data_IF_840702483681
#
_entry.id   IF_840702483681
#
_cell.length_a   1.000
_cell.length_b   1.000
_cell.length_c   1.000
_cell.angle_alpha   90.00
_cell.angle_beta   90.00
_cell.angle_gamma   90.00
#
_symmetry.space_group_name_H-M   'P 1'
#
loop_
_entity.id
_entity.type
_entity.pdbx_description
1 polymer ?
#
# COMPACT_ATOMS: atom_id res chain seq x y z
N UNK A 1 -25.52 5.80 0.94
CA UNK A 1 -25.64 7.66 0.25
C UNK A 1 -24.75 7.72 -1.27
N UNK A 2 -23.04 7.16 -1.27
CA UNK A 2 -22.19 6.78 -2.13
C UNK A 2 -21.88 5.41 -3.12
N UNK A 3 -22.78 4.62 -2.97
CA UNK A 3 -23.38 3.57 -3.94
C UNK A 3 -22.99 2.35 -3.30
N UNK A 4 -21.70 1.96 -2.77
CA UNK A 4 -21.19 0.83 -2.20
C UNK A 4 -22.66 -0.15 -1.36
N UNK A 5 -22.58 -1.28 -1.56
CA UNK A 5 -23.55 -1.98 -1.35
C UNK A 5 -23.32 -2.62 0.30
N UNK A 6 -22.23 -3.30 0.01
CA UNK A 6 -21.68 -4.06 1.43
C UNK A 6 -20.18 -3.98 1.72
N UNK A 7 -20.00 -4.05 2.52
CA UNK A 7 -18.02 -3.40 3.14
C UNK A 7 -17.72 -5.05 3.64
N UNK A 8 -17.38 -5.88 2.93
CA UNK A 8 -16.91 -7.41 3.42
C UNK A 8 -15.97 -6.95 4.49
N UNK A 9 -14.73 -6.04 4.25
CA UNK A 9 -14.29 -5.81 5.44
C UNK A 9 -13.43 -4.34 5.12
N UNK A 10 -12.95 -3.71 6.59
CA UNK A 10 -11.47 -2.68 6.25
C UNK A 10 -10.53 -3.43 7.47
N UNK A 11 -9.29 -3.97 6.42
CA UNK A 11 -8.33 -4.52 7.35
C UNK A 11 -7.48 -3.46 8.13
N UNK A 12 -7.27 -2.73 8.65
CA UNK A 12 -6.66 -1.78 9.80
C UNK A 12 -5.76 -2.34 10.21
N UNK A 13 -4.41 -1.97 9.97
CA UNK A 13 -3.15 -2.80 10.44
C UNK A 13 -2.44 -1.36 10.68
N UNK A 14 -1.90 -1.27 11.53
CA UNK A 14 -0.58 -0.42 12.55
C UNK A 14 0.48 -0.67 12.76
N UNK A 15 1.54 0.29 12.84
CA UNK A 15 2.49 0.03 13.60
C UNK A 15 3.78 -1.54 13.52
N UNK A 16 3.96 -1.69 14.60
CA UNK A 16 5.05 -3.32 14.15
C UNK A 16 3.90 -4.60 13.51
N UNK A 17 2.44 -4.10 13.62
CA UNK A 17 1.53 -4.94 13.47
C UNK A 17 2.38 -5.22 11.44
N UNK A 18 2.33 -4.07 11.28
CA UNK A 18 2.63 -3.86 9.19
C UNK A 18 3.97 -4.73 8.77
N UNK A 19 4.52 -5.68 9.99
CA UNK A 19 5.26 -6.17 9.16
C UNK A 19 5.98 -7.62 10.23
N UNK A 20 5.74 -8.89 10.00
CA UNK A 20 4.78 -9.33 8.90
C UNK A 20 3.56 -8.66 9.29
N UNK A 21 2.96 -8.39 7.85
CA UNK A 21 1.31 -8.27 7.65
C UNK A 21 0.36 -9.49 8.36
N UNK A 22 -0.13 -9.55 9.27
CA UNK A 22 -0.98 -10.29 9.46
C UNK A 22 -2.15 -10.93 9.26
N UNK A 23 -2.55 -10.50 8.40
CA UNK A 23 -3.92 -9.76 7.58
C UNK A 23 -5.51 -9.92 8.21
N UNK A 24 -5.09 -9.86 9.90
CA UNK A 24 -6.29 -9.41 10.87
C UNK A 24 -5.83 -7.76 11.53
N UNK A 25 -6.82 -7.30 11.70
CA UNK A 25 -7.28 -6.19 12.59
C UNK A 25 -6.92 -6.21 14.04
N UNK A 26 -6.68 -5.67 14.67
CA UNK A 26 -7.09 -5.85 16.52
C UNK A 26 -7.05 -4.19 16.98
N UNK A 27 -7.52 -4.32 18.23
CA UNK A 27 -7.76 -3.39 19.46
C UNK A 27 -6.44 -2.14 19.51
N UNK A 28 -5.47 -2.38 18.75
CA UNK A 28 -4.27 -1.73 18.66
C UNK A 28 -4.62 -0.17 18.49
N UNK A 29 -4.09 0.62 19.53
CA UNK A 29 -3.95 2.13 19.05
C UNK A 29 -3.21 2.61 18.06
N UNK A 30 -3.78 3.40 16.99
CA UNK A 30 -2.96 3.46 16.23
C UNK A 30 -1.95 5.21 16.78
N UNK A 31 -0.84 5.49 16.58
CA UNK A 31 -0.05 6.23 17.13
C UNK A 31 0.79 6.76 16.06
N UNK A 32 1.10 8.57 16.41
CA UNK A 32 2.14 9.34 15.49
C UNK A 32 3.55 7.90 15.34
N UNK A 33 3.91 8.36 14.18
CA UNK A 33 5.02 7.53 13.49
C UNK A 33 4.80 6.37 13.17
N UNK A 34 3.54 5.48 13.38
CA UNK A 34 2.94 4.16 13.05
C UNK A 34 3.00 4.43 11.31
N UNK A 35 3.50 3.34 10.48
CA UNK A 35 3.21 3.21 9.21
C UNK A 35 1.43 2.66 9.82
N UNK A 36 0.55 2.67 8.64
CA UNK A 36 -0.99 1.95 8.90
C UNK A 36 -1.49 1.62 7.36
N UNK A 37 -1.88 -0.27 7.23
CA UNK A 37 -2.01 -0.44 5.87
C UNK A 37 -3.77 -0.49 6.23
N UNK A 38 -4.47 0.24 5.88
CA UNK A 38 -5.81 0.03 5.07
C UNK A 38 -5.96 -0.87 3.71
N UNK A 39 -6.92 -1.99 3.86
CA UNK A 39 -7.40 -2.75 2.92
C UNK A 39 -8.88 -2.80 2.92
N UNK A 40 -9.34 -1.90 1.80
CA UNK A 40 -10.80 -2.08 1.72
C UNK A 40 -11.49 -2.75 1.10
N UNK A 41 -12.38 -3.79 1.60
CA UNK A 41 -13.24 -4.72 0.82
C UNK A 41 -14.69 -4.78 0.70
N UNK A 42 -15.03 -3.63 -0.74
CA UNK A 42 -16.36 -3.05 -0.56
C UNK A 42 -16.86 -3.62 -1.90
N UNK A 43 -18.48 -3.44 -2.04
CA UNK A 43 -18.99 -4.03 -3.56
C UNK A 43 -20.14 -2.78 -3.74
N UNK A 44 -20.37 -3.30 -5.49
CA UNK A 44 -21.27 -2.21 -6.23
C UNK A 44 -21.54 -2.95 -7.22
N UNK A 45 -23.03 -3.31 -7.26
CA UNK A 45 -23.60 -4.19 -8.41
C UNK A 45 -22.94 -5.69 -8.59
N UNK A 46 -23.05 -6.20 -7.44
CA UNK A 46 -22.40 -7.21 -6.72
C UNK A 46 -20.54 -7.31 -7.35
N UNK A 47 -20.12 -6.85 -7.72
CA UNK A 47 -18.79 -6.32 -8.36
C UNK A 47 -17.67 -6.09 -6.84
N UNK A 48 -16.72 -6.72 -6.68
CA UNK A 48 -15.81 -6.11 -5.36
C UNK A 48 -14.82 -5.48 -5.72
N UNK A 49 -14.56 -4.71 -4.66
CA UNK A 49 -12.83 -4.06 -5.14
C UNK A 49 -12.07 -4.58 -3.87
N UNK A 50 -10.62 -4.78 -3.68
CA UNK A 50 -9.71 -4.92 -3.03
C UNK A 50 -8.75 -3.84 -3.38
N UNK A 51 -8.06 -2.96 -2.16
CA UNK A 51 -7.08 -2.08 -2.37
C UNK A 51 -6.48 -2.07 -0.98
N UNK A 52 -5.28 -2.04 -1.07
CA UNK A 52 -4.31 -1.61 0.21
C UNK A 52 -4.17 0.10 -0.46
N UNK A 53 -4.35 0.82 0.59
CA UNK A 53 -3.02 1.41 0.92
C UNK A 53 -1.83 1.78 1.93
N UNK A 54 -0.92 2.38 1.99
CA UNK A 54 0.21 2.72 3.22
C UNK A 54 -0.07 3.78 3.53
N UNK A 55 -0.28 4.36 4.70
CA UNK A 55 -0.13 5.50 5.48
C UNK A 55 0.67 5.49 6.37
N UNK A 56 1.06 6.74 6.76
CA UNK A 56 2.34 7.25 7.87
C UNK A 56 1.52 8.55 8.57
N UNK A 57 1.68 7.93 9.74
CA UNK A 57 0.75 8.69 10.90
C UNK A 57 1.42 9.91 11.39
N UNK A 58 1.19 10.93 11.27
CA UNK A 58 1.68 12.41 11.41
C UNK A 58 3.28 12.71 11.13
N UNK A 59 3.82 11.90 10.99
CA UNK A 59 5.34 11.51 10.01
C UNK A 59 5.66 9.73 9.79
N UNK A 60 6.64 9.90 9.06
CA UNK A 60 6.99 8.82 8.44
C UNK A 60 9.15 9.11 8.77
N UNK A 61 9.58 7.77 9.17
CA UNK A 61 11.01 7.41 9.08
C UNK A 61 11.60 7.27 7.25
N UNK A 62 12.91 7.59 7.11
CA UNK A 62 13.19 7.67 5.87
C UNK A 62 13.43 6.20 5.41
N UNK A 63 13.52 5.17 6.30
CA UNK A 63 13.44 4.00 6.02
C UNK A 63 12.30 3.21 5.50
N UNK A 64 11.07 3.62 6.30
CA UNK A 64 9.46 3.87 5.70
C UNK A 64 9.43 4.11 4.11
N UNK A 65 9.75 5.63 4.19
CA UNK A 65 9.85 6.10 2.76
C UNK A 65 10.45 5.24 1.88
N UNK A 66 11.71 5.01 1.99
CA UNK A 66 12.23 3.94 1.00
C UNK A 66 11.93 2.69 0.77
N UNK A 67 11.01 1.54 1.86
CA UNK A 67 9.92 0.42 1.52
C UNK A 67 9.02 0.84 0.67
N UNK A 68 8.30 1.91 1.11
CA UNK A 68 7.01 3.07 0.15
C UNK A 68 7.77 2.55 -1.10
N UNK A 69 8.79 3.91 -1.61
CA UNK A 69 9.14 3.72 -2.74
C UNK A 69 9.47 2.41 -3.44
N UNK A 70 10.50 1.42 -2.77
CA UNK A 70 10.43 -0.13 -3.40
C UNK A 70 8.99 -0.69 -3.64
N UNK A 71 8.27 -0.60 -2.90
CA UNK A 71 6.53 -1.81 -3.16
C UNK A 71 6.50 -0.79 -4.78
N UNK A 72 6.44 0.70 -4.26
CA UNK A 72 6.00 0.79 -5.64
C UNK A 72 6.87 0.76 -6.91
N UNK A 73 7.81 0.51 -6.74
CA UNK A 73 9.01 0.74 -8.24
C UNK A 73 8.29 -0.82 -8.41
N UNK A 74 8.35 -1.98 -7.82
CA UNK A 74 7.77 -3.18 -7.86
C UNK A 74 6.34 -3.31 -8.90
N UNK A 75 5.22 -2.42 -8.28
CA UNK A 75 4.01 -2.52 -8.37
C UNK A 75 4.38 -1.61 -9.65
N UNK A 76 4.99 -0.82 -10.26
CA UNK A 76 4.95 0.07 -11.34
C UNK A 76 5.73 -0.73 -12.76
N UNK A 77 6.96 -1.89 -11.95
CA UNK A 77 7.58 -2.57 -13.05
C UNK A 77 6.35 -4.04 -13.23
N UNK A 78 5.63 -4.32 -12.40
CA UNK A 78 4.35 -5.77 -12.83
C UNK A 78 3.47 -4.83 -13.54
N UNK A 79 2.81 -3.46 -13.18
CA UNK A 79 1.93 -3.66 -14.03
C UNK A 79 2.71 -2.82 -15.86
N UNK A 80 3.83 -2.46 -15.86
CA UNK A 80 4.28 -2.32 -17.30
C UNK A 80 4.67 -3.45 -18.48
N UNK A 81 4.28 -5.21 -17.45
CA UNK A 81 4.73 -6.07 -18.41
C UNK A 81 3.25 -6.44 -18.37
N UNK A 82 1.85 -5.85 -18.25
CA UNK A 82 0.32 -6.25 -18.15
C UNK A 82 0.32 -5.78 -19.73
N UNK A 83 0.31 -7.05 -20.65
CA UNK A 83 -0.56 -6.98 -21.52
C UNK A 83 -1.04 -8.27 -22.26
N UNK A 84 -2.30 -8.04 -23.25
CA UNK A 84 -2.67 -9.79 -23.80
C UNK A 84 -1.21 -10.45 -24.29
N UNK A 85 -1.34 -11.67 -23.87
CA UNK A 85 -0.35 -12.61 -24.12
C UNK A 85 0.76 -12.58 -23.07
N UNK A 86 0.97 -11.52 -21.89
CA UNK A 86 1.84 -11.75 -20.65
C UNK A 86 0.99 -12.92 -20.03
N UNK A 87 2.12 -13.54 -18.99
CA UNK A 87 1.84 -14.70 -18.48
C UNK A 87 1.95 -14.25 -17.00
N UNK A 88 1.21 -14.76 -15.71
CA UNK A 88 1.50 -14.47 -14.04
C UNK A 88 2.74 -14.93 -14.18
N UNK A 89 3.48 -15.91 -14.71
CA UNK A 89 4.96 -15.57 -14.06
C UNK A 89 5.86 -14.37 -14.85
N UNK A 90 5.38 -14.17 -15.84
CA UNK A 90 6.11 -12.91 -16.25
C UNK A 90 6.53 -11.83 -15.46
N UNK A 91 4.48 -11.77 -14.92
CA UNK A 91 4.37 -10.78 -13.65
C UNK A 91 5.03 -10.66 -12.57
N UNK A 92 5.23 -12.04 -11.96
CA UNK A 92 5.76 -11.91 -10.58
C UNK A 92 6.85 -12.22 -10.25
N UNK A 93 7.64 -12.81 -11.85
CA UNK A 93 9.32 -12.65 -12.43
C UNK A 93 10.26 -11.26 -11.48
N UNK A 94 8.83 -10.26 -11.15
CA UNK A 94 9.64 -8.96 -11.21
C UNK A 94 9.74 -8.73 -10.02
N UNK A 95 8.65 -9.23 -9.23
CA UNK A 95 8.80 -8.85 -7.94
C UNK A 95 9.95 -10.10 -7.12
N UNK A 96 10.00 -9.58 -5.77
CA UNK A 96 11.86 -9.86 -4.88
C UNK A 96 10.90 -11.32 -4.65
N UNK A 97 12.08 -12.53 -4.70
CA UNK A 97 11.92 -13.53 -4.24
C UNK A 97 12.04 -12.74 -2.46
N UNK A 98 11.40 -14.34 -1.79
CA UNK A 98 10.60 -14.02 -0.76
C UNK A 98 12.43 -13.79 0.45
N UNK A 99 13.40 -14.54 -0.37
CA UNK A 99 14.95 -14.27 0.51
C UNK A 99 15.18 -12.80 0.35
N UNK A 100 14.90 -12.03 -0.75
CA UNK A 100 15.27 -10.64 -0.39
C UNK A 100 14.96 -9.75 0.48
N UNK A 101 13.22 -10.29 0.81
CA UNK A 101 12.95 -9.45 1.97
C UNK A 101 12.62 -10.27 3.22
N UNK A 102 13.76 -10.50 3.65
CA UNK A 102 13.98 -11.15 4.98
C UNK A 102 12.67 -12.89 5.40
N UNK A 103 12.24 -13.53 4.18
CA UNK A 103 11.44 -14.74 4.41
C UNK A 103 12.33 -15.73 3.96
N UNK A 104 12.43 -17.07 4.79
CA UNK A 104 12.67 -17.84 4.48
C UNK A 104 12.88 -18.99 3.02
N UNK A 105 11.54 -18.41 2.02
CA UNK A 105 11.11 -19.18 1.12
C UNK A 105 9.74 -18.73 0.54
N UNK A 106 9.21 -18.76 -0.61
CA UNK A 106 8.15 -18.38 -1.70
C UNK A 106 6.45 -19.10 -0.28
N UNK A 107 6.58 -20.01 0.04
CA UNK A 107 5.35 -20.51 1.08
C UNK A 107 5.54 -19.78 2.55
N UNK A 108 6.42 -18.95 3.03
CA UNK A 108 6.32 -18.19 4.14
C UNK A 108 6.16 -16.83 3.67
N UNK A 109 6.42 -16.29 2.24
CA UNK A 109 5.70 -15.20 1.97
C UNK A 109 4.66 -15.30 1.45
N UNK A 110 3.97 -16.46 0.81
CA UNK A 110 3.23 -16.41 -0.19
C UNK A 110 1.86 -14.99 -0.37
N UNK A 111 1.33 -14.80 0.92
CA UNK A 111 0.29 -14.00 0.90
C UNK A 111 0.95 -12.20 1.11
N UNK A 112 2.02 -12.05 1.64
CA UNK A 112 2.77 -10.96 1.12
C UNK A 112 2.91 -9.96 -0.01
N UNK A 113 3.67 -11.31 -0.98
CA UNK A 113 3.90 -10.56 -2.53
C UNK A 113 2.87 -11.68 -3.33
N UNK A 114 1.55 -10.60 -3.75
CA UNK A 114 0.16 -11.32 -4.58
C UNK A 114 -0.43 -10.79 -5.27
N UNK A 115 -1.13 -11.60 -6.17
CA UNK A 115 -2.50 -10.64 -6.97
C UNK A 115 -3.81 -12.05 -7.16
N UNK A 116 -4.59 -11.11 -7.45
CA UNK A 116 -5.68 -11.91 -8.23
C UNK A 116 -6.86 -11.52 -8.88
N UNK A 117 -7.15 -12.19 -9.08
CA UNK A 117 -8.62 -11.80 -10.27
C UNK A 117 -9.40 -11.23 -9.10
N UNK A 118 -10.10 -10.28 -9.20
CA UNK A 118 -11.21 -9.56 -8.79
C UNK A 118 -12.49 -9.72 -9.86
N UNK A 119 -13.83 -9.91 -9.11
CA UNK A 119 -15.10 -9.50 -9.82
C UNK A 119 -16.18 -9.75 -8.61
N UNK A 120 -17.04 -11.09 -8.74
CA UNK A 120 -18.06 -11.32 -8.38
C UNK A 120 -17.89 -11.77 -7.18
N UNK A 121 -16.43 -12.44 -7.08
CA UNK A 121 -15.71 -12.68 -5.66
C UNK A 121 -14.59 -11.70 -5.57
N UNK A 122 -14.09 -12.04 -4.37
CA UNK A 122 -12.93 -10.91 -3.54
C UNK A 122 -11.69 -11.39 -4.27
N UNK A 123 -11.69 -13.07 -4.14
CA UNK A 123 -10.35 -13.76 -4.98
C UNK A 123 -10.90 -14.60 -5.93
N UNK A 124 -10.27 -14.26 -7.25
CA UNK A 124 -10.93 -14.83 -8.35
C UNK A 124 -9.09 -15.44 -9.22
N UNK A 125 -9.37 -16.00 -10.17
CA UNK A 125 -8.37 -16.28 -11.09
C UNK A 125 -8.06 -15.12 -11.96
N UNK A 126 -6.94 -14.94 -12.25
CA UNK A 126 -5.64 -15.97 -12.48
C UNK A 126 -4.87 -14.98 -11.28
N UNK A 127 -4.32 -16.07 -10.51
CA UNK A 127 -3.29 -15.93 -9.21
C UNK A 127 -1.77 -15.89 -9.89
N UNK A 128 -1.40 -14.34 -9.29
CA UNK A 128 -0.26 -13.88 -9.24
C UNK A 128 0.54 -14.00 -7.85
N UNK A 129 1.22 -15.35 -8.25
CA UNK A 129 2.42 -15.53 -6.49
C UNK A 129 3.63 -16.30 -7.47
N UNK A 130 4.65 -15.95 -6.63
CA UNK A 130 6.08 -16.81 -7.61
C UNK A 130 6.09 -17.86 -6.84
N UNK A 131 5.14 -18.50 -5.43
CA UNK A 131 5.00 -19.96 -5.54
C UNK A 131 3.81 -20.46 -6.36
N UNK A 132 3.15 -20.01 -7.31
CA UNK A 132 2.43 -20.68 -7.80
C UNK A 132 2.27 -20.22 -9.56
N UNK A 133 2.45 -19.38 -9.80
CA UNK A 133 2.36 -18.28 -11.34
C UNK A 133 4.49 -19.37 -12.07
N UNK A 134 5.23 -19.15 -11.39
CA UNK A 134 6.47 -20.16 -11.67
C UNK A 134 6.34 -21.27 -12.59
N UNK A 135 5.60 -22.40 -12.07
CA UNK A 135 5.24 -23.63 -12.62
C UNK A 135 4.20 -23.56 -13.46
N UNK A 136 3.08 -23.05 -12.92
CA UNK A 136 1.45 -23.12 -13.58
C UNK A 136 1.16 -21.49 -13.71
N UNK A 137 1.68 -20.89 -14.93
CA UNK A 137 1.47 -19.81 -15.34
C UNK A 137 0.22 -19.59 -16.60
N UNK A 138 -0.68 -18.14 -15.91
CA UNK A 138 -1.89 -17.92 -16.53
C UNK A 138 -1.58 -17.17 -17.20
N UNK A 139 -2.25 -17.36 -19.10
CA UNK A 139 -1.97 -16.60 -19.96
C UNK A 139 -3.18 -15.06 -19.82
N UNK A 140 -2.87 -14.13 -19.91
CA UNK A 140 -3.53 -12.55 -19.66
C UNK A 140 -4.20 -12.28 -20.77
N UNK A 141 -5.03 -12.21 -20.95
CA UNK A 141 -6.33 -11.90 -21.79
C UNK A 141 -7.24 -10.66 -21.88
N UNK A 142 -7.23 -10.09 -22.89
CA UNK A 142 -7.90 -8.47 -22.97
C UNK A 142 -9.30 -8.19 -22.50
N UNK A 143 -9.51 -7.79 -21.05
CA UNK A 143 -10.91 -7.58 -20.04
C UNK A 143 -10.78 -8.36 -19.12
N UNK A 144 -9.67 -9.06 -18.74
CA UNK A 144 -9.12 -9.57 -17.52
C UNK A 144 -9.37 -8.57 -16.48
N UNK A 145 -9.74 -8.55 -15.31
CA UNK A 145 -9.46 -7.75 -14.25
C UNK A 145 -9.18 -8.29 -13.04
N UNK A 146 -8.28 -7.68 -12.52
CA UNK A 146 -6.97 -8.26 -11.38
C UNK A 146 -6.36 -7.36 -10.37
N UNK A 147 -6.65 -7.68 -9.18
CA UNK A 147 -5.40 -6.70 -8.42
C UNK A 147 -4.11 -7.09 -8.03
N UNK A 148 -3.04 -6.33 -8.08
CA UNK A 148 -1.49 -6.25 -7.89
C UNK A 148 -1.23 -6.12 -6.64
N UNK A 149 -0.50 -6.77 -5.66
CA UNK A 149 -0.24 -6.40 -4.49
C UNK A 149 1.14 -6.65 -3.96
N UNK A 150 2.18 -5.24 -3.71
CA UNK A 150 3.42 -5.46 -3.14
C UNK A 150 3.74 -5.69 -1.72
N UNK A 151 4.57 -6.20 -0.98
CA UNK A 151 4.94 -5.58 -0.16
C UNK A 151 6.44 -5.66 0.44
N UNK A 152 6.90 -4.37 0.90
CA UNK A 152 8.19 -4.22 1.40
C UNK A 152 8.39 -3.86 3.06
N UNK A 153 9.53 -4.75 3.49
CA UNK A 153 9.70 -4.31 4.71
C UNK A 153 10.50 -3.27 5.10
N UNK A 154 10.39 -2.12 5.91
CA UNK A 154 11.00 -1.09 6.89
C UNK A 154 12.48 -1.75 7.04
N UNK A 155 13.41 -0.93 6.57
CA UNK A 155 14.91 -1.67 6.95
C UNK A 155 15.45 -0.99 8.65
N UNK A 156 14.32 -0.20 9.07
CA UNK A 156 14.72 -0.26 10.59
C UNK A 156 13.41 -1.06 11.73
N UNK A 157 12.96 -2.31 10.95
CA UNK A 157 12.35 -3.30 11.17
C UNK A 157 11.01 -3.08 11.66
N UNK A 158 10.66 -1.68 12.23
CA UNK A 158 9.41 -1.12 12.60
C UNK A 158 8.25 -1.29 12.00
N UNK A 159 8.31 -1.70 10.62
CA UNK A 159 7.28 -1.41 9.49
C UNK A 159 7.67 -2.04 8.27
N UNK A 160 6.37 -1.89 7.44
CA UNK A 160 6.93 -2.11 6.06
C UNK A 160 5.95 -1.15 5.13
N UNK A 161 5.73 -1.27 3.65
CA UNK A 161 4.51 -0.59 2.77
C UNK A 161 4.01 -2.12 1.86
N UNK A 162 3.22 -1.79 1.95
CA UNK A 162 1.97 -2.62 1.09
C UNK A 162 1.31 -1.25 0.33
N UNK A 163 0.95 -1.57 -0.76
CA UNK A 163 0.22 -0.97 -2.04
C UNK A 163 -0.33 -2.29 -3.27
N UNK A 164 -1.73 -1.82 -3.57
CA UNK A 164 -2.77 -2.38 -4.53
C UNK A 164 -2.55 -1.71 -5.65
N UNK A 165 -2.68 -2.58 -6.77
CA UNK A 165 -3.52 -1.61 -7.70
C UNK A 165 -4.62 -2.65 -8.51
N UNK A 166 -5.82 -2.10 -8.75
CA UNK A 166 -6.68 -2.87 -9.43
C UNK A 166 -6.53 -2.28 -11.05
N UNK A 167 -6.58 -3.62 -11.80
CA UNK A 167 -6.54 -3.18 -13.30
C UNK A 167 -7.27 -4.35 -14.05
N UNK A 168 -7.70 -3.07 -15.56
CA UNK A 168 -8.02 -3.99 -16.27
C UNK A 168 -6.86 -4.37 -18.14
N UNK A 169 -7.22 -5.31 -18.21
CA UNK A 169 -6.57 -5.80 -19.44
C UNK A 169 -6.94 -5.16 -20.21
N UNK A 170 -6.00 -4.35 -21.15
CA UNK A 170 -7.01 -3.52 -22.56
C UNK A 170 -6.29 -4.48 -23.75
N UNK A 171 -6.40 -3.96 -25.35
CA UNK A 171 -5.87 -4.51 -26.40
C UNK A 171 -4.15 -4.24 -26.39
N UNK A 172 -3.66 -3.62 -25.77
CA UNK A 172 -2.13 -2.75 -26.15
C UNK A 172 -1.62 -3.26 -24.84
N UNK A 173 -2.20 -3.08 -23.44
CA UNK A 173 -1.91 -3.24 -21.91
C UNK A 173 -2.24 -3.18 -21.27
N UNK A 174 -2.56 -2.41 -20.26
CA UNK A 174 -3.74 -2.04 -18.74
C UNK A 174 -4.43 -1.40 -18.75
N UNK A 175 -5.51 -0.74 -18.37
CA UNK A 175 -5.81 0.78 -17.38
C UNK A 175 -6.04 -0.04 -16.06
N UNK A 176 -4.86 1.22 -15.26
CA UNK A 176 -5.20 1.39 -13.40
C UNK A 176 -6.38 1.82 -13.30
N UNK A 177 -7.19 1.20 -12.86
CA UNK A 177 -8.57 1.70 -12.35
C UNK A 177 -8.83 2.47 -10.79
N UNK A 178 -7.80 1.96 -10.29
CA UNK A 178 -7.69 2.43 -8.53
C UNK A 178 -7.06 4.27 -8.79
N UNK A 179 -8.25 5.06 -8.10
CA UNK A 179 -8.16 6.41 -8.28
C UNK A 179 -7.46 7.10 -6.90
N UNK A 180 -7.67 6.08 -5.69
CA UNK A 180 -6.59 7.05 -4.92
C UNK A 180 -4.97 7.21 -5.03
N UNK A 181 -4.67 8.15 -4.67
CA UNK A 181 -3.33 8.51 -5.17
C UNK A 181 -2.52 6.86 -4.03
N UNK A 182 -1.67 6.59 -4.75
CA UNK A 182 -0.66 5.93 -4.08
C UNK A 182 0.70 6.31 -4.55
N UNK A 183 1.19 6.95 -5.92
CA UNK A 183 2.68 7.51 -6.39
C UNK A 183 3.61 7.81 -4.93
N UNK A 184 3.21 8.27 -3.91
CA UNK A 184 3.90 9.00 -2.43
C UNK A 184 3.44 8.53 -1.78
N UNK A 185 4.08 8.35 -0.34
CA UNK A 185 4.05 7.98 0.97
C UNK A 185 2.86 9.13 1.44
N UNK A 186 1.62 8.89 1.69
CA UNK A 186 1.12 9.67 2.28
C UNK A 186 0.74 9.85 3.68
N UNK A 187 1.26 11.34 4.34
CA UNK A 187 1.27 11.55 5.79
C UNK A 187 0.11 11.67 6.14
N UNK A 188 -1.18 10.94 6.65
CA UNK A 188 -1.82 11.74 7.16
C UNK A 188 -2.07 11.93 9.15
N UNK A 189 -2.49 12.80 9.60
CA UNK A 189 -3.03 13.47 10.59
C UNK A 189 -1.92 14.59 11.18
N UNK A 190 -0.94 15.19 9.84
CA UNK A 190 0.10 16.05 10.40
C UNK A 190 -0.35 17.57 11.69
N UNK A 191 -1.79 17.49 11.77
CA UNK A 191 -1.84 18.73 13.04
C UNK A 191 -1.24 18.36 14.00
N UNK A 192 -0.11 18.82 14.61
CA UNK A 192 0.20 19.09 15.90
C UNK A 192 -0.36 20.49 16.32
N UNK A 193 -0.77 20.27 17.45
CA UNK A 193 -1.64 21.68 18.08
C UNK A 193 -1.04 22.00 19.35
N UNK A 194 -1.12 23.74 19.91
CA UNK A 194 -1.04 23.86 20.84
C UNK A 194 -2.12 24.15 21.98
N UNK A 195 -2.17 24.46 22.93
CA UNK A 195 -3.09 24.79 24.01
C UNK A 195 -4.18 25.55 23.28
N UNK A 196 -3.60 26.76 22.24
CA UNK A 196 -4.28 27.48 21.29
C UNK A 196 -4.92 27.10 20.03
N UNK A 197 -4.83 25.97 19.82
CA UNK A 197 -4.83 25.61 18.70
C UNK A 197 -4.04 24.99 17.56
N UNK A 198 -3.82 24.78 16.20
CA UNK A 198 -2.78 24.04 14.95
C UNK A 198 -1.54 24.86 15.57
N UNK A 199 -0.65 24.02 16.03
CA UNK A 199 0.89 24.34 15.68
C UNK A 199 1.15 25.22 14.15
N UNK A 200 1.94 26.73 13.86
CA UNK A 200 2.37 26.59 12.93
C UNK A 200 3.52 26.17 12.55
N UNK A 201 3.39 25.27 11.22
CA UNK A 201 4.60 24.77 10.93
C UNK A 201 5.85 25.60 10.17
N UNK A 202 5.56 26.89 10.36
CA UNK A 202 6.61 27.70 10.05
C UNK A 202 6.86 28.24 11.11
N UNK A 203 8.07 27.87 11.71
CA UNK A 203 8.53 28.81 12.57
C UNK A 203 9.47 30.17 12.39
N UNK A 204 9.52 31.17 13.04
CA UNK A 204 9.71 32.27 12.50
C UNK A 204 11.33 32.18 12.64
N UNK A 205 12.16 32.37 11.41
CA UNK A 205 13.86 32.65 11.62
C UNK A 205 14.30 33.52 12.40
N UNK A 206 13.56 34.09 13.15
CA UNK A 206 14.02 35.88 14.02
C UNK A 206 13.20 34.69 15.22
N UNK A 207 13.55 33.99 15.53
CA UNK A 207 13.21 33.33 17.02
C UNK A 207 13.60 33.85 18.47
N UNK A 208 14.55 34.72 18.42
CA UNK A 208 14.56 35.79 19.53
C UNK A 208 13.86 36.75 19.65
N UNK A 209 12.62 37.51 18.67
CA UNK A 209 11.98 38.21 18.71
C UNK A 209 10.75 37.30 19.34
N UNK A 210 10.82 35.91 20.08
CA UNK A 210 9.58 35.47 20.51
C UNK A 210 9.43 36.15 22.28
N UNK A 211 10.66 36.62 22.84
CA UNK A 211 10.81 37.39 23.62
C UNK A 211 10.72 38.85 24.04
N UNK A 212 10.31 39.48 25.14
CA UNK A 212 9.82 40.98 25.08
C UNK A 212 11.27 41.73 24.96
N UNK A 213 12.79 41.04 25.47
CA UNK A 213 14.05 41.24 25.36
C UNK A 213 14.22 41.90 23.56
N UNK A 214 13.59 40.53 22.79
CA UNK A 214 14.33 40.37 21.38
C UNK A 214 13.19 41.13 20.97
N UNK A 215 12.32 41.76 20.86
CA UNK A 215 10.99 42.63 20.15
C UNK A 215 11.78 43.89 20.73
N UNK A 216 12.84 44.15 21.67
CA UNK A 216 13.10 45.77 22.32
C UNK A 216 11.96 46.32 23.14
N UNK A 217 11.08 45.59 23.50
CA UNK A 217 9.95 45.78 24.55
C UNK A 217 10.77 46.16 26.40
N UNK A 218 11.06 47.50 26.17
CA UNK A 218 11.78 47.95 27.20
C UNK A 218 10.91 49.03 27.82
#
# INVERSE_FOLDING_TARGET
DLGSEYVEGVNAISGERCSPHPHVYSDRIIRPGDPAFFDILHSWNGYRTCYYRTFAVGSASSAQNDAYKRAREYMDRAIALVRPGATTADIVKVWPRAQEFGFPDEEAAFALQYGHGVGLSIWEKPIFSRLVSIDHPEELKEGMFFALETYWPSADGIGAARIEEEMVVTATGCEVVTRFPAEELLVAGQRLFTVSGPLPELRSAQSHLNSPEGRGDR
#
